data_IF_877210140090
#
_entry.id   IF_877210140090
#
_cell.length_a   1.000
_cell.length_b   1.000
_cell.length_c   1.000
_cell.angle_alpha   90.00
_cell.angle_beta   90.00
_cell.angle_gamma   90.00
#
_symmetry.space_group_name_H-M   'P 1'
#
loop_
_entity.id
_entity.type
_entity.pdbx_description
1 polymer ?
#
# COMPACT_ATOMS: atom_id res chain seq x y z
N UNK A 1 -42.46 -9.26 -19.09
CA UNK A 1 -41.29 -9.05 -18.02
C UNK A 1 -40.30 -10.65 -17.59
N UNK A 2 -39.05 -10.38 -17.75
CA UNK A 2 -38.40 -11.98 -17.61
C UNK A 2 -37.57 -11.41 -16.78
N UNK A 3 -38.07 -12.42 -15.68
CA UNK A 3 -37.45 -12.35 -14.22
C UNK A 3 -35.41 -12.60 -14.35
N UNK A 4 -34.31 -11.76 -14.32
CA UNK A 4 -33.47 -11.81 -14.54
C UNK A 4 -32.62 -12.75 -13.01
N UNK A 5 -32.34 -13.75 -13.83
CA UNK A 5 -31.41 -14.90 -12.98
C UNK A 5 -30.25 -14.36 -12.79
N UNK A 6 -30.25 -13.59 -11.03
CA UNK A 6 -28.87 -13.75 -10.53
C UNK A 6 -28.00 -15.00 -10.27
N UNK A 7 -26.84 -15.10 -10.67
CA UNK A 7 -26.08 -15.86 -10.86
C UNK A 7 -25.72 -16.74 -9.69
N UNK A 8 -25.79 -17.96 -8.69
CA UNK A 8 -25.39 -18.04 -7.60
C UNK A 8 -23.76 -17.99 -7.97
N UNK A 9 -22.79 -16.88 -7.51
CA UNK A 9 -21.82 -16.93 -7.09
C UNK A 9 -21.55 -18.00 -6.12
N UNK A 10 -20.61 -19.14 -6.28
CA UNK A 10 -20.05 -19.85 -5.31
C UNK A 10 -19.25 -19.19 -4.54
N UNK A 11 -19.89 -19.14 -3.26
CA UNK A 11 -19.19 -18.39 -2.38
C UNK A 11 -18.13 -19.59 -1.50
N UNK A 12 -16.60 -19.95 -2.23
CA UNK A 12 -15.71 -20.39 -1.56
C UNK A 12 -15.76 -20.11 0.02
N UNK A 13 -16.25 -20.78 0.72
CA UNK A 13 -16.40 -21.41 1.74
C UNK A 13 -14.54 -20.89 2.34
N UNK A 14 -14.08 -19.93 2.44
CA UNK A 14 -12.71 -19.82 3.31
C UNK A 14 -12.99 -19.95 4.72
N UNK A 15 -12.43 -21.19 5.15
CA UNK A 15 -12.32 -21.24 6.56
C UNK A 15 -11.36 -20.12 7.02
N UNK A 16 -11.91 -19.18 7.51
CA UNK A 16 -10.82 -18.59 8.67
C UNK A 16 -9.93 -18.75 9.24
N UNK A 17 -8.66 -18.82 9.46
CA UNK A 17 -7.71 -19.10 10.22
C UNK A 17 -8.17 -18.75 11.62
N UNK A 18 -7.99 -19.65 12.53
CA UNK A 18 -8.38 -19.47 13.56
C UNK A 18 -6.86 -18.58 14.44
N UNK A 19 -6.83 -17.45 15.41
CA UNK A 19 -6.18 -16.95 15.96
C UNK A 19 -5.35 -17.44 17.36
N UNK A 20 -4.53 -17.40 17.64
CA UNK A 20 -4.57 -17.93 19.09
C UNK A 20 -3.92 -16.13 19.84
N UNK A 21 -4.56 -16.10 20.93
CA UNK A 21 -4.81 -14.99 21.32
C UNK A 21 -4.03 -14.51 22.53
N UNK A 22 -3.60 -16.02 23.07
CA UNK A 22 -3.06 -16.17 24.63
C UNK A 22 -1.15 -15.69 23.85
N UNK A 23 -0.86 -16.46 22.52
CA UNK A 23 0.76 -15.51 21.96
C UNK A 23 0.25 -14.55 21.64
N UNK A 24 -0.57 -14.09 21.37
CA UNK A 24 -0.70 -12.47 21.02
C UNK A 24 -0.79 -11.98 22.37
N UNK A 25 -1.53 -12.44 23.21
CA UNK A 25 -1.57 -11.28 25.01
C UNK A 25 0.01 -11.56 25.07
N UNK A 26 0.42 -12.85 25.58
CA UNK A 26 2.28 -13.20 25.90
C UNK A 26 2.93 -12.50 24.84
N UNK A 27 2.92 -12.38 23.36
CA UNK A 27 4.08 -11.57 22.95
C UNK A 27 3.69 -10.37 22.38
N UNK A 28 2.89 -9.76 22.36
CA UNK A 28 2.58 -8.15 21.92
C UNK A 28 2.26 -8.48 20.27
N UNK A 29 2.34 -9.52 19.74
CA UNK A 29 2.44 -9.94 18.24
C UNK A 29 1.94 -10.95 17.85
N UNK A 30 1.19 -11.27 16.61
CA UNK A 30 1.00 -12.60 16.24
C UNK A 30 1.46 -12.66 14.24
N UNK A 31 2.32 -13.53 14.10
CA UNK A 31 2.51 -13.71 12.68
C UNK A 31 1.12 -15.26 11.95
N UNK A 32 0.22 -14.43 11.43
CA UNK A 32 -0.53 -14.88 10.35
C UNK A 32 -0.43 -15.65 8.88
N UNK A 33 0.40 -16.78 8.67
CA UNK A 33 0.81 -16.80 6.75
C UNK A 33 -0.38 -17.09 6.06
N UNK A 34 -0.52 -16.93 4.92
CA UNK A 34 -1.01 -17.07 3.49
C UNK A 34 -2.49 -15.86 4.01
N UNK A 35 -2.29 -15.05 4.24
CA UNK A 35 -4.05 -14.05 4.58
C UNK A 35 -4.06 -13.24 2.74
N UNK A 36 -2.83 -12.97 2.43
CA UNK A 36 -3.09 -12.34 1.32
C UNK A 36 -2.75 -13.52 0.23
N UNK A 37 -3.15 -13.43 -1.18
CA UNK A 37 -2.96 -14.06 -2.45
C UNK A 37 -1.64 -13.50 -2.96
N UNK A 38 -0.55 -13.44 -3.22
CA UNK A 38 0.16 -12.69 -4.13
C UNK A 38 -0.29 -12.12 -5.51
N UNK A 39 -0.67 -12.89 -5.93
CA UNK A 39 -1.30 -12.43 -7.51
C UNK A 39 -2.70 -11.62 -7.68
N UNK A 40 -3.47 -11.95 -6.32
CA UNK A 40 -5.28 -11.79 -6.62
C UNK A 40 -5.18 -10.38 -5.49
N UNK A 41 -4.19 -10.48 -4.52
CA UNK A 41 -4.50 -9.41 -3.48
C UNK A 41 -3.55 -8.28 -3.47
N UNK A 42 -1.76 -8.64 -4.15
CA UNK A 42 -0.50 -7.71 -3.81
C UNK A 42 -0.16 -7.34 -5.18
N UNK A 43 -0.29 -7.99 -6.36
CA UNK A 43 0.44 -7.94 -7.75
C UNK A 43 -1.04 -6.34 -8.25
N UNK A 44 -2.09 -6.00 -7.73
CA UNK A 44 -2.78 -5.10 -7.88
C UNK A 44 -2.15 -3.87 -7.50
N UNK A 45 -1.99 -3.68 -5.95
CA UNK A 45 -1.68 -2.81 -5.16
C UNK A 45 -0.42 -2.41 -5.72
N UNK A 46 0.80 -3.48 -6.34
CA UNK A 46 1.68 -2.87 -7.01
C UNK A 46 2.15 -2.49 -7.96
N UNK A 47 0.57 -2.65 -9.36
CA UNK A 47 0.62 -1.92 -10.54
C UNK A 47 -0.38 -0.79 -10.10
N UNK A 48 -0.69 -0.63 -9.07
CA UNK A 48 -1.25 1.03 -8.58
C UNK A 48 -0.28 1.69 -8.72
N UNK A 49 0.88 1.50 -7.56
CA UNK A 49 2.15 2.01 -7.06
C UNK A 49 3.19 2.34 -8.40
N UNK A 50 2.84 0.84 -8.76
CA UNK A 50 3.75 1.78 -10.56
C UNK A 50 3.13 2.55 -11.23
N UNK A 51 1.89 2.57 -11.50
CA UNK A 51 0.86 3.23 -12.18
C UNK A 51 1.18 5.19 -11.53
N UNK A 52 1.07 5.30 -10.45
CA UNK A 52 1.66 6.52 -10.03
C UNK A 52 3.06 6.60 -9.69
N UNK A 53 3.73 6.11 -10.05
CA UNK A 53 5.17 6.70 -10.16
C UNK A 53 5.34 6.72 -11.44
N UNK A 54 4.59 6.03 -12.34
CA UNK A 54 5.09 6.58 -13.88
C UNK A 54 4.10 7.83 -14.16
N UNK A 55 3.25 8.26 -13.42
CA UNK A 55 2.13 10.04 -13.33
C UNK A 55 3.49 10.82 -12.98
N UNK A 56 4.30 10.53 -11.48
CA UNK A 56 4.65 11.24 -11.25
C UNK A 56 6.16 11.61 -11.60
N UNK A 57 6.69 10.28 -12.31
CA UNK A 57 8.11 10.52 -13.32
C UNK A 57 7.39 11.72 -14.19
N UNK A 58 6.55 11.35 -15.33
CA UNK A 58 6.53 12.50 -16.00
C UNK A 58 6.29 13.98 -15.83
N UNK A 59 5.65 13.92 -14.91
CA UNK A 59 5.30 15.63 -13.95
C UNK A 59 6.69 15.91 -13.46
N UNK A 60 7.24 15.50 -12.98
CA UNK A 60 8.74 15.60 -12.38
C UNK A 60 10.29 15.98 -13.34
N UNK A 61 10.13 14.97 -14.49
CA UNK A 61 10.27 15.18 -15.66
C UNK A 61 10.53 16.91 -16.06
N UNK A 62 8.91 16.76 -16.71
CA UNK A 62 8.57 18.00 -17.40
C UNK A 62 8.66 19.46 -16.52
N UNK A 63 8.48 19.41 -15.40
CA UNK A 63 8.98 20.05 -14.67
C UNK A 63 10.10 20.21 -14.01
N UNK A 64 11.19 19.62 -14.41
CA UNK A 64 13.13 19.58 -14.20
C UNK A 64 13.09 18.95 -12.46
N UNK A 65 12.90 18.31 -12.10
CA UNK A 65 12.62 17.75 -10.66
C UNK A 65 13.55 16.58 -10.79
N UNK A 66 13.06 15.83 -11.73
CA UNK A 66 13.66 14.85 -11.88
C UNK A 66 14.65 15.19 -13.20
N UNK A 67 15.99 14.11 -14.28
CA UNK A 67 16.55 14.25 -15.35
C UNK A 67 15.78 13.36 -15.92
N UNK A 68 15.16 12.37 -15.41
CA UNK A 68 14.56 11.48 -16.06
C UNK A 68 13.67 10.72 -15.40
N UNK A 69 12.67 9.55 -16.18
CA UNK A 69 12.42 8.55 -15.57
C UNK A 69 12.62 7.09 -15.16
N UNK A 70 13.37 6.81 -15.88
CA UNK A 70 14.20 5.87 -15.23
C UNK A 70 13.04 4.36 -15.67
N UNK A 71 12.59 4.61 -16.38
CA UNK A 71 11.50 3.28 -16.86
C UNK A 71 11.92 2.04 -17.08
N UNK A 72 13.52 2.08 -17.77
CA UNK A 72 13.98 0.74 -17.91
C UNK A 72 14.58 0.44 -17.02
N UNK A 73 14.16 0.52 -15.11
CA UNK A 73 14.67 -0.32 -13.92
C UNK A 73 13.50 -1.12 -13.57
N UNK A 74 14.01 -1.94 -12.63
CA UNK A 74 12.63 -2.54 -12.02
C UNK A 74 11.86 -1.78 -11.18
N UNK A 75 10.95 -1.75 -10.46
CA UNK A 75 10.17 -0.96 -9.86
C UNK A 75 11.30 -0.29 -8.83
N UNK A 76 11.43 -0.74 -7.61
CA UNK A 76 12.62 -0.73 -6.58
C UNK A 76 13.60 0.11 -7.06
N UNK A 77 14.39 -0.43 -7.99
CA UNK A 77 15.14 0.48 -8.66
C UNK A 77 15.13 2.11 -9.32
N UNK A 78 14.16 2.12 -9.72
CA UNK A 78 13.69 3.21 -10.65
C UNK A 78 12.89 3.68 -9.59
N UNK A 79 12.20 3.51 -8.64
CA UNK A 79 11.91 4.38 -7.18
C UNK A 79 13.05 4.93 -6.69
N UNK A 80 14.10 4.09 -6.32
CA UNK A 80 15.31 4.67 -5.67
C UNK A 80 16.13 5.85 -6.48
N UNK A 81 15.74 5.53 -8.18
CA UNK A 81 16.54 6.67 -8.55
C UNK A 81 15.87 8.12 -8.58
N UNK A 82 14.56 8.19 -8.80
CA UNK A 82 13.66 8.58 -8.62
C UNK A 82 13.96 9.68 -7.35
N UNK A 83 13.59 9.56 -6.31
CA UNK A 83 14.04 9.80 -4.88
C UNK A 83 15.25 9.89 -4.45
N UNK A 84 16.22 9.51 -5.34
CA UNK A 84 17.82 10.35 -5.22
C UNK A 84 17.53 11.79 -5.90
N UNK A 85 17.12 12.22 -6.67
CA UNK A 85 16.66 13.47 -7.49
C UNK A 85 15.48 14.39 -6.34
N UNK A 86 14.65 13.61 -6.58
CA UNK A 86 13.08 14.51 -5.77
C UNK A 86 13.67 14.37 -4.25
N UNK A 87 14.63 14.10 -3.71
CA UNK A 87 14.69 14.42 -2.31
C UNK A 87 13.57 13.24 -0.94
N UNK A 88 13.83 13.32 0.10
CA UNK A 88 13.32 12.73 0.91
C UNK A 88 11.92 12.97 1.07
N UNK A 89 11.07 14.50 0.33
CA UNK A 89 9.95 14.54 0.60
C UNK A 89 9.19 14.00 -0.51
N UNK A 90 10.24 12.92 -1.99
CA UNK A 90 9.58 12.57 -3.07
C UNK A 90 8.77 11.16 -2.27
N UNK A 91 8.31 10.95 -1.31
CA UNK A 91 7.81 9.64 -0.72
C UNK A 91 6.41 10.21 -0.35
N UNK A 92 6.11 11.36 0.03
CA UNK A 92 4.81 11.73 0.34
C UNK A 92 3.81 11.88 -0.46
N UNK A 93 3.63 12.00 -1.97
CA UNK A 93 3.15 11.84 -3.11
C UNK A 93 2.51 9.79 -2.73
N UNK A 94 3.27 9.59 -2.39
CA UNK A 94 2.89 8.04 -2.56
C UNK A 94 2.30 7.10 -1.00
N UNK A 95 2.41 7.98 -0.05
CA UNK A 95 1.73 7.94 1.16
C UNK A 95 0.10 7.80 0.95
N UNK A 96 -0.51 7.10 1.36
CA UNK A 96 -2.25 6.98 1.88
C UNK A 96 -2.58 7.78 2.96
N UNK A 97 -1.98 8.42 3.78
CA UNK A 97 -2.13 10.00 4.64
C UNK A 97 -1.67 11.28 3.93
N UNK A 98 -2.22 12.62 4.63
CA UNK A 98 -1.37 13.51 4.42
C UNK A 98 -0.56 13.77 5.38
N UNK A 99 1.01 14.84 5.54
CA UNK A 99 1.40 14.81 6.34
C UNK A 99 0.70 15.73 7.54
N UNK A 100 1.49 15.58 8.58
CA UNK A 100 0.76 15.68 10.09
C UNK A 100 0.59 17.65 10.41
N UNK A 101 1.98 17.89 9.33
CA UNK A 101 1.49 19.50 9.30
C UNK A 101 1.52 20.30 8.15
N UNK A 102 1.34 21.76 7.41
CA UNK A 102 1.89 22.04 6.32
C UNK A 102 0.93 21.47 5.27
N UNK A 103 -0.27 21.25 5.33
CA UNK A 103 -1.49 20.67 4.84
C UNK A 103 -2.19 21.73 3.81
N UNK A 104 -1.80 21.64 2.49
CA UNK A 104 -2.61 22.38 1.47
C UNK A 104 -3.53 21.92 0.53
N UNK A 105 -3.97 22.66 -0.68
CA UNK A 105 -5.02 22.33 -1.05
C UNK A 105 -3.81 21.49 -2.34
N UNK A 106 -2.59 21.77 -2.71
CA UNK A 106 -1.52 21.17 -3.42
C UNK A 106 -1.02 19.56 -2.75
N UNK A 107 -1.44 19.48 -1.58
CA UNK A 107 -0.37 18.77 -1.02
C UNK A 107 -1.55 17.16 -1.62
N UNK A 108 -0.59 16.27 -2.14
CA UNK A 108 -0.41 15.14 -2.07
C UNK A 108 -0.61 14.06 -1.39
N UNK A 109 -2.16 13.23 -1.63
CA UNK A 109 -2.15 12.00 -0.98
C UNK A 109 -2.49 11.09 -1.95
N UNK A 110 -1.95 9.36 -1.98
CA UNK A 110 -2.67 8.31 -2.87
C UNK A 110 -3.38 8.07 -2.47
N UNK A 111 -4.92 8.20 -3.02
CA UNK A 111 -6.50 7.40 -2.43
C UNK A 111 -6.39 5.98 -3.36
N UNK A 112 -5.66 5.49 -4.09
CA UNK A 112 -6.04 4.38 -4.73
C UNK A 112 -6.72 3.49 -4.28
N UNK A 113 -7.65 2.70 -5.42
CA UNK A 113 -8.45 1.85 -5.17
C UNK A 113 -8.06 0.43 -4.51
N UNK A 114 -6.62 -0.03 -5.33
CA UNK A 114 -6.32 -1.14 -4.86
C UNK A 114 -5.78 -1.15 -3.61
N UNK A 115 -5.21 -0.10 -2.93
CA UNK A 115 -4.43 0.03 -1.53
C UNK A 115 -5.74 -0.13 -0.86
N UNK A 116 -6.83 0.41 -0.96
CA UNK A 116 -8.22 0.76 0.28
C UNK A 116 -8.89 -0.50 -0.34
N UNK A 117 -8.83 -1.37 -1.53
CA UNK A 117 -8.85 -2.95 -1.41
C UNK A 117 -8.68 -3.86 -0.49
N UNK A 118 -7.15 -3.67 -0.72
CA UNK A 118 -5.89 -4.14 0.41
C UNK A 118 -6.68 -4.58 2.19
N UNK A 119 -7.01 -2.85 2.36
CA UNK A 119 -7.10 -2.62 3.60
C UNK A 119 -8.76 -3.52 4.00
N UNK A 120 -9.18 -3.74 2.96
CA UNK A 120 -10.68 -4.22 2.96
C UNK A 120 -11.12 -5.28 3.05
N UNK A 121 -9.90 -6.09 2.68
CA UNK A 121 -9.52 -7.66 1.90
C UNK A 121 -10.50 -8.53 3.52
N UNK A 122 -11.31 -9.71 2.80
CA UNK A 122 -12.32 -9.91 4.03
C UNK A 122 -11.26 -11.14 4.48
N UNK A 123 -10.38 -11.74 4.23
CA UNK A 123 -9.70 -12.40 5.04
C UNK A 123 -9.24 -11.95 6.01
N UNK A 124 -8.31 -10.50 6.21
CA UNK A 124 -7.80 -9.78 6.48
C UNK A 124 -8.48 -9.53 7.60
N UNK A 125 -9.73 -8.73 7.15
CA UNK A 125 -10.93 -8.23 8.18
C UNK A 125 -11.37 -9.72 9.08
N UNK A 126 -11.71 -10.79 8.44
CA UNK A 126 -12.22 -12.12 9.37
C UNK A 126 -10.74 -12.50 10.37
N UNK A 127 -9.21 -12.34 10.48
CA UNK A 127 -8.62 -12.14 11.10
C UNK A 127 -8.65 -11.30 12.02
N UNK A 128 -8.64 -9.77 11.61
CA UNK A 128 -8.51 -8.45 12.38
C UNK A 128 -10.00 -8.85 13.68
N UNK A 129 -11.06 -8.82 13.31
CA UNK A 129 -12.43 -9.26 14.08
C UNK A 129 -12.05 -10.37 14.79
N UNK A 130 -11.35 -11.18 15.14
CA UNK A 130 -11.09 -11.97 16.33
C UNK A 130 -10.34 -11.61 17.43
N UNK A 131 -9.67 -10.51 17.39
CA UNK A 131 -8.93 -9.39 18.26
C UNK A 131 -9.67 -8.70 18.78
N UNK A 132 -10.74 -7.56 17.66
CA UNK A 132 -11.03 -6.96 18.22
C UNK A 132 -12.50 -6.60 17.93
N UNK A 133 -13.38 -7.71 17.93
CA UNK A 133 -14.40 -8.07 17.80
C UNK A 133 -14.85 -7.48 15.99
N UNK A 134 -16.30 -7.12 16.19
CA UNK A 134 -16.84 -7.80 15.00
C UNK A 134 -17.24 -5.61 14.73
N UNK A 135 -16.70 -4.64 15.16
CA UNK A 135 -16.70 -3.38 14.90
C UNK A 135 -15.40 -3.26 14.59
N UNK A 136 -15.18 -3.11 12.87
CA UNK A 136 -13.61 -2.64 12.90
C UNK A 136 -13.96 -1.33 12.24
N UNK A 137 -12.52 -0.11 13.00
CA UNK A 137 -12.65 0.92 12.45
C UNK A 137 -10.86 0.87 11.72
N UNK A 138 -10.66 2.00 10.76
CA UNK A 138 -9.55 2.20 10.25
C UNK A 138 -9.41 3.84 10.62
N UNK A 139 -8.13 3.95 11.25
CA UNK A 139 -7.86 4.98 11.70
C UNK A 139 -6.91 5.74 10.69
N UNK A 140 -7.26 7.07 10.17
CA UNK A 140 -6.55 7.26 9.10
C UNK A 140 -4.76 7.76 9.57
N UNK A 141 -4.18 7.39 10.31
CA UNK A 141 -2.72 7.18 10.25
C UNK A 141 -1.91 6.35 10.08
N UNK A 142 -2.59 5.74 8.59
CA UNK A 142 -1.93 5.04 8.21
C UNK A 142 -1.24 5.00 7.26
N UNK A 143 0.35 4.20 7.25
CA UNK A 143 1.46 4.89 6.23
C UNK A 143 1.51 3.60 5.26
N UNK A 144 1.48 4.11 4.28
CA UNK A 144 2.62 2.86 3.08
C UNK A 144 3.90 3.21 3.12
N UNK A 145 4.56 1.99 3.46
CA UNK A 145 6.08 2.05 3.57
C UNK A 145 6.83 1.27 2.43
N UNK A 146 7.17 1.84 1.46
CA UNK A 146 7.81 1.74 0.22
C UNK A 146 9.70 1.55 0.92
N UNK A 147 9.99 0.58 0.86
CA UNK A 147 11.37 0.42 1.27
C UNK A 147 12.88 -0.02 0.15
N UNK A 148 13.16 1.19 -0.76
CA UNK A 148 14.06 0.46 -2.15
C UNK A 148 15.29 0.00 -1.51
N UNK A 149 16.08 -1.16 -2.28
CA UNK A 149 17.31 -0.88 -1.64
C UNK A 149 18.03 0.08 -0.67
N UNK A 150 18.21 -0.30 0.67
CA UNK A 150 19.54 1.09 1.14
C UNK A 150 20.79 1.41 0.71
N UNK A 151 21.05 0.39 -0.05
CA UNK A 151 22.81 0.51 -0.61
C UNK A 151 22.66 1.60 -2.07
N UNK A 152 20.89 1.36 -2.55
CA UNK A 152 20.66 2.49 -3.80
C UNK A 152 19.98 4.13 -3.50
N UNK A 153 19.79 4.49 -2.10
CA UNK A 153 19.43 5.57 -1.81
C UNK A 153 20.93 6.31 -1.37
N UNK A 154 20.77 7.82 -1.37
CA UNK A 154 21.76 8.54 -1.27
C UNK A 154 21.64 8.47 0.26
N UNK A 155 22.79 9.60 0.91
CA UNK A 155 23.00 9.66 2.17
C UNK A 155 22.21 10.44 3.10
N UNK A 156 21.19 10.93 2.25
CA UNK A 156 19.85 11.84 2.96
C UNK A 156 19.13 11.19 3.32
N UNK A 157 19.12 9.76 2.69
CA UNK A 157 17.94 8.73 3.06
C UNK A 157 18.10 8.02 4.36
N UNK A 158 19.49 8.22 4.96
CA UNK A 158 19.96 6.45 6.00
C UNK A 158 19.64 7.37 7.09
N UNK A 159 18.94 8.45 7.51
CA UNK A 159 18.38 8.54 9.37
C UNK A 159 16.93 9.21 8.81
N UNK A 160 16.23 8.89 8.25
CA UNK A 160 15.02 9.23 7.78
C UNK A 160 13.61 7.89 8.55
#
# INVERSE_FOLDING_TARGET
MTPVRWGRTTMTVLTTPKVDLERFREQGYLVVEGIFDPVADLDPVVAEYSALLDTLSDEWVANGTIKRDYRELPFAERLAGVLNEAGPSGFQPFDISLPFNGVTEETRIHLGSQVFGLLRNERLLNVVEQFIGPEILSNPIQHVRIKPPSRLLGKEFRNT
#
